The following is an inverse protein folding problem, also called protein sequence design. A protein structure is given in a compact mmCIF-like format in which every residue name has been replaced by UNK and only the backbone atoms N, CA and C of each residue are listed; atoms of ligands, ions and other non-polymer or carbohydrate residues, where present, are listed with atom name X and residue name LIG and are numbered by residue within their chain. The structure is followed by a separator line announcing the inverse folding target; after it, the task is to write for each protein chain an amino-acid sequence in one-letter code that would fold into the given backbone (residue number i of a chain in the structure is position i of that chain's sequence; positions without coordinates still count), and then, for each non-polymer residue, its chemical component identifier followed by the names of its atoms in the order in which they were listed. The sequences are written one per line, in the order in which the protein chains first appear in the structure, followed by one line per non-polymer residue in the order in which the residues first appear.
data_IF_568516584428
#
_entry.id   IF_568516584428
#
_cell.length_a   1.000
_cell.length_b   1.000
_cell.length_c   1.000
_cell.angle_alpha   90.00
_cell.angle_beta   90.00
_cell.angle_gamma   90.00
#
_symmetry.space_group_name_H-M   'P 1'
#
loop_
_entity.id
_entity.type
_entity.pdbx_description
1 polymer ?
#
# COMPACT_ATOMS: atom_id res chain seq x y z
N UNK A 1 4.77 6.59 4.51
CA UNK A 1 5.07 5.89 5.96
C UNK A 1 4.83 6.97 6.95
N UNK A 2 5.64 7.78 7.34
CA UNK A 2 5.30 8.50 8.38
C UNK A 2 3.75 8.92 8.62
N UNK A 3 3.22 9.34 7.87
CA UNK A 3 1.71 9.59 7.99
C UNK A 3 0.52 8.67 7.86
N UNK A 4 1.29 7.39 7.63
CA UNK A 4 0.40 6.32 7.83
C UNK A 4 0.37 5.64 8.81
N UNK A 5 1.73 6.06 9.75
CA UNK A 5 1.48 5.45 11.04
C UNK A 5 1.08 6.36 12.15
N UNK A 6 0.88 7.73 11.74
CA UNK A 6 0.34 8.83 12.41
C UNK A 6 -1.19 8.56 12.32
N UNK A 7 -1.71 8.85 11.27
CA UNK A 7 -2.94 8.39 10.75
C UNK A 7 -3.55 7.07 11.48
N UNK A 8 -2.80 6.10 12.09
CA UNK A 8 -3.07 4.80 12.28
C UNK A 8 -3.25 5.05 13.94
N UNK A 9 -2.20 5.60 14.07
CA UNK A 9 -2.37 6.12 15.95
C UNK A 9 -3.64 7.09 16.42
N UNK A 10 -3.75 7.74 15.69
CA UNK A 10 -5.13 8.65 15.37
C UNK A 10 -6.08 8.11 15.62
N UNK A 11 -6.23 6.97 14.37
CA UNK A 11 -7.70 6.07 14.10
C UNK A 11 -8.22 5.18 15.64
N UNK A 12 -6.60 4.67 16.03
CA UNK A 12 -6.77 3.76 16.98
C UNK A 12 -7.60 4.64 18.28
N UNK A 13 -6.95 5.82 18.45
CA UNK A 13 -7.37 6.90 19.50
C UNK A 13 -8.57 7.37 19.31
N UNK A 14 -9.19 7.15 18.44
CA UNK A 14 -10.58 7.83 18.01
C UNK A 14 -11.82 6.47 17.97
N UNK A 15 -11.17 5.30 17.85
CA UNK A 15 -11.55 4.43 17.28
C UNK A 15 -12.44 3.71 16.48
N UNK A 16 -12.00 4.27 15.18
CA UNK A 16 -12.50 4.32 13.96
C UNK A 16 -11.53 3.35 12.92
N UNK A 17 -12.14 2.40 11.84
CA UNK A 17 -11.27 1.63 11.11
C UNK A 17 -10.67 2.95 10.75
N UNK A 18 -9.37 2.60 10.03
CA UNK A 18 -8.32 3.17 9.45
C UNK A 18 -8.06 2.32 7.94
N UNK A 19 -8.90 3.68 6.82
CA UNK A 19 -8.12 3.36 5.49
C UNK A 19 -6.79 4.19 4.81
N UNK A 20 -6.01 2.97 4.58
CA UNK A 20 -4.41 3.47 3.90
C UNK A 20 -5.21 2.75 2.44
N UNK A 21 -3.86 3.24 2.17
CA UNK A 21 -3.52 2.82 0.68
C UNK A 21 -1.77 2.13 -0.18
N UNK A 22 -1.91 1.35 -1.13
CA UNK A 22 -0.44 1.15 -1.47
C UNK A 22 -0.20 2.14 -2.72
N UNK A 23 0.43 2.78 -2.47
CA UNK A 23 0.26 4.29 -3.63
C UNK A 23 2.28 4.09 -4.44
N UNK A 24 1.93 4.44 -5.82
CA UNK A 24 3.10 4.10 -6.74
C UNK A 24 3.30 5.36 -7.15
N UNK A 25 4.34 5.68 -7.90
CA UNK A 25 4.45 7.00 -8.55
C UNK A 25 5.35 6.76 -9.82
N UNK A 26 5.73 5.76 -9.69
CA UNK A 26 6.53 4.98 -10.73
C UNK A 26 5.55 5.04 -12.28
N UNK A 27 6.25 5.25 -13.43
CA UNK A 27 5.74 4.86 -14.88
C UNK A 27 5.28 3.78 -15.10
N UNK A 28 6.29 2.82 -15.15
CA UNK A 28 6.31 1.49 -15.97
C UNK A 28 6.35 0.51 -14.49
N UNK A 29 6.34 -0.98 -14.81
CA UNK A 29 6.65 -1.73 -14.23
C UNK A 29 8.03 -2.30 -13.86
N UNK A 30 8.61 -1.45 -13.41
CA UNK A 30 10.31 -1.31 -12.87
C UNK A 30 10.45 -1.81 -11.32
N UNK A 31 11.70 -1.32 -10.84
CA UNK A 31 12.38 -1.70 -9.81
C UNK A 31 11.68 -0.09 -8.65
N UNK A 32 11.46 0.72 -9.19
CA UNK A 32 10.66 2.03 -8.40
C UNK A 32 9.41 1.81 -7.95
N UNK A 33 8.62 0.76 -8.90
CA UNK A 33 7.29 0.36 -8.77
C UNK A 33 7.24 -0.77 -7.63
N UNK A 34 8.05 -1.35 -7.59
CA UNK A 34 8.89 -2.69 -6.32
C UNK A 34 8.66 -1.75 -5.30
N UNK A 35 9.76 -1.02 -5.14
CA UNK A 35 10.12 -0.28 -4.23
C UNK A 35 9.06 0.29 -3.51
N UNK A 36 8.50 1.14 -3.90
CA UNK A 36 7.77 2.36 -3.94
C UNK A 36 6.45 1.27 -3.35
N UNK A 37 6.26 0.65 -3.90
CA UNK A 37 4.71 -0.40 -3.20
C UNK A 37 5.01 -1.20 -2.20
N UNK A 38 6.36 -2.00 -1.96
CA UNK A 38 6.84 -2.57 -0.85
C UNK A 38 6.75 -1.66 0.53
N UNK A 39 7.71 -0.47 0.40
CA UNK A 39 6.90 0.38 1.19
C UNK A 39 6.07 1.09 2.29
N UNK A 40 5.03 1.03 0.74
CA UNK A 40 4.06 1.99 0.95
C UNK A 40 3.05 0.79 1.65
N UNK A 41 3.46 -0.69 1.20
CA UNK A 41 2.38 -1.42 2.11
C UNK A 41 2.93 -1.74 3.99
N UNK A 42 4.59 -1.35 4.06
CA UNK A 42 4.77 -1.96 5.26
C UNK A 42 4.51 -0.70 6.10
N UNK A 43 4.44 0.21 5.24
CA UNK A 43 3.90 2.02 6.01
C UNK A 43 2.21 1.79 6.36
N UNK A 44 1.49 0.62 5.55
CA UNK A 44 0.18 1.08 6.06
C UNK A 44 -0.26 -0.51 6.72
N UNK A 45 0.87 -1.64 6.51
CA UNK A 45 0.83 -2.38 7.86
C UNK A 45 1.20 -1.91 9.33
N UNK A 46 2.29 -1.70 9.03
CA UNK A 46 2.86 -0.96 10.63
C UNK A 46 2.16 0.65 10.78
N UNK A 47 1.33 1.14 10.64
CA UNK A 47 -0.11 1.62 10.65
C UNK A 47 -1.32 1.48 11.35
N UNK A 48 -1.52 -0.21 10.94
CA UNK A 48 -2.56 -0.98 11.53
C UNK A 48 -3.81 -0.31 10.68
N UNK A 49 -3.58 -0.62 9.65
CA UNK A 49 -4.24 -0.09 8.24
C UNK A 49 -5.67 -1.31 8.78
N UNK A 50 -6.77 -1.21 8.54
CA UNK A 50 -7.99 -2.34 8.42
C UNK A 50 -8.82 -2.44 6.98
N UNK A 51 -8.74 -1.35 6.37
CA UNK A 51 -9.07 -1.78 5.42
C UNK A 51 -7.83 -0.60 4.18
N UNK A 52 -7.24 -1.83 3.06
CA UNK A 52 -6.21 -0.87 1.84
C UNK A 52 -7.02 -0.83 0.74
N UNK A 53 -7.45 0.75 0.31
CA UNK A 53 -7.60 0.84 -0.92
C UNK A 53 -7.02 0.70 -1.65
N UNK A 54 -6.64 0.74 -3.34
CA UNK A 54 -5.71 0.75 -4.66
C UNK A 54 -4.52 -0.25 -3.56
N UNK A 55 -5.08 -1.52 -3.64
CA UNK A 55 -4.17 -2.37 -2.74
C UNK A 55 -3.17 -3.05 -3.93
N UNK A 56 -3.58 -2.86 -4.91
CA UNK A 56 -3.05 -3.78 -6.42
C UNK A 56 -3.17 -2.63 -7.83
N UNK A 57 -2.47 -2.54 -8.37
CA UNK A 57 -2.59 -1.99 -9.60
C UNK A 57 -2.33 -0.65 -10.11
N UNK A 58 -1.53 0.01 -8.86
CA UNK A 58 -1.59 1.60 -9.03
C UNK A 58 -0.55 1.78 -9.31
N UNK A 59 -0.04 3.31 -10.19
CA UNK A 59 0.89 3.37 -10.73
C UNK A 59 0.50 4.96 -11.48
N UNK A 60 1.78 5.46 -11.37
CA UNK A 60 1.60 6.90 -12.27
C UNK A 60 0.82 7.63 -11.18
N UNK A 61 1.38 8.03 -9.54
CA UNK A 61 0.38 8.46 -8.81
C UNK A 61 -0.91 8.24 -8.98
N UNK A 62 -1.86 7.55 -9.18
CA UNK A 62 -2.90 7.06 -9.92
C UNK A 62 -3.60 7.15 -11.12
N UNK A 63 -3.00 7.82 -12.13
CA UNK A 63 -3.40 8.16 -12.68
C UNK A 63 -3.45 6.86 -14.05
N UNK A 64 -3.01 5.68 -13.41
CA UNK A 64 -3.02 4.34 -14.04
C UNK A 64 -3.24 3.17 -13.67
N UNK A 65 -4.31 2.32 -14.15
CA UNK A 65 -3.91 0.66 -13.35
C UNK A 65 -3.46 -0.01 -14.18
N UNK A 66 -2.67 -0.37 -13.76
CA UNK A 66 -1.98 -1.93 -15.28
C UNK A 66 -1.83 -3.16 -14.57
N UNK A 67 -2.24 -3.85 -15.38
CA UNK A 67 -2.97 -5.18 -15.09
C UNK A 67 -1.39 -6.21 -15.17
N UNK A 68 -0.37 -5.89 -15.31
CA UNK A 68 1.00 -6.44 -15.17
C UNK A 68 1.44 -5.76 -13.58
N UNK A 69 1.21 -4.13 -13.60
CA UNK A 69 1.62 -4.28 -12.06
C UNK A 69 0.62 -4.63 -10.80
N UNK A 70 -1.21 -5.35 -11.19
CA UNK A 70 -1.94 -6.17 -10.49
C UNK A 70 -1.50 -7.04 -10.00
N UNK A 71 -0.77 -8.02 -10.79
CA UNK A 71 -0.31 -9.42 -10.40
C UNK A 71 1.11 -9.26 -9.77
N UNK A 72 2.06 -8.34 -9.75
CA UNK A 72 3.50 -7.50 -8.88
C UNK A 72 2.69 -7.74 -7.50
N UNK A 73 1.76 -6.88 -7.57
CA UNK A 73 1.30 -6.23 -6.16
C UNK A 73 0.43 -7.56 -5.64
N UNK A 74 -0.56 -8.02 -6.05
CA UNK A 74 -0.88 -9.27 -5.58
C UNK A 74 -0.13 -10.30 -5.23
N UNK A 75 1.07 -10.64 -5.54
CA UNK A 75 2.40 -10.93 -5.12
C UNK A 75 3.18 -10.42 -3.46
N UNK A 76 3.57 -9.46 -3.61
CA UNK A 76 3.59 -8.23 -2.76
C UNK A 76 2.72 -8.65 -1.36
N UNK A 77 1.66 -8.46 -1.67
CA UNK A 77 -0.29 -8.85 -0.79
C UNK A 77 0.01 -10.04 -0.08
N UNK A 78 0.35 -11.06 -0.85
CA UNK A 78 0.29 -12.46 -0.37
C UNK A 78 1.84 -13.00 0.60
N UNK A 79 2.87 -12.21 0.22
CA UNK A 79 3.87 -12.13 1.10
C UNK A 79 3.69 -11.70 2.69
N UNK A 80 2.57 -10.32 2.60
CA UNK A 80 2.79 -9.85 3.28
C UNK A 80 2.15 -10.66 4.41
N UNK A 81 0.62 -11.13 3.68
CA UNK A 81 -0.49 -12.24 4.79
C UNK A 81 0.12 -13.00 5.08
N UNK A 82 1.03 -13.96 4.56
CA UNK A 82 1.91 -14.98 4.95
C UNK A 82 2.97 -14.59 5.89
N UNK A 83 3.13 -13.31 6.25
CA UNK A 83 4.17 -12.71 7.23
C UNK A 83 3.26 -12.50 8.90
N UNK A 84 2.05 -11.99 8.50
CA UNK A 84 0.98 -11.42 9.93
C UNK A 84 0.12 -12.86 10.57
#
# INVERSE_FOLDING_TARGET
MKAQLVGGQLARRYNIPYRTSNTCAANTVDAQAAYESVFSLWGAIQGGGNLMMHAAGWLEGGLRCSYEKTILDIDLLQMVAEFL
#
